data_IF_488741565133
#
_entry.id   IF_488741565133
#
_cell.length_a   1.000
_cell.length_b   1.000
_cell.length_c   1.000
_cell.angle_alpha   90.00
_cell.angle_beta   90.00
_cell.angle_gamma   90.00
#
_symmetry.space_group_name_H-M   'P 1'
#
loop_
_entity.id
_entity.type
_entity.pdbx_description
1 polymer ?
#
# COMPACT_ATOMS: atom_id res chain seq x y z
N UNK A 1 8.96 22.81 8.39
CA UNK A 1 8.86 23.11 9.94
C UNK A 1 7.58 23.28 10.28
N UNK A 2 7.38 22.85 11.51
CA UNK A 2 6.47 23.70 12.40
C UNK A 2 6.24 25.11 12.87
N UNK A 3 5.16 26.00 12.49
CA UNK A 3 5.29 27.37 12.67
C UNK A 3 5.63 27.26 14.48
N UNK A 4 6.60 28.09 15.33
CA UNK A 4 6.30 28.48 16.43
C UNK A 4 4.91 29.01 16.81
N UNK A 5 4.97 28.38 18.25
CA UNK A 5 2.91 28.86 18.85
C UNK A 5 3.68 30.36 19.09
N UNK A 6 2.89 31.58 18.01
CA UNK A 6 2.69 32.61 18.18
C UNK A 6 1.93 33.39 19.71
N UNK A 7 2.35 34.30 20.48
CA UNK A 7 1.57 34.66 21.90
C UNK A 7 0.36 35.20 21.29
N UNK A 8 -0.46 35.36 21.84
CA UNK A 8 -2.21 36.18 22.05
C UNK A 8 -1.69 37.54 21.59
N UNK A 9 -0.75 38.07 22.46
CA UNK A 9 -0.49 39.29 22.28
C UNK A 9 0.16 39.60 21.48
N UNK A 10 1.03 38.96 20.42
CA UNK A 10 1.70 39.22 18.78
C UNK A 10 0.18 39.21 18.03
N UNK A 11 -0.47 38.05 17.58
CA UNK A 11 -1.46 38.03 17.14
C UNK A 11 -2.85 39.53 17.30
N UNK A 12 -2.60 40.08 18.70
CA UNK A 12 -3.39 41.47 18.75
C UNK A 12 -2.34 42.57 18.24
N UNK A 13 -1.66 42.56 18.27
CA UNK A 13 -0.54 43.47 17.41
C UNK A 13 -0.46 43.58 15.57
N UNK A 14 -0.29 42.23 15.77
CA UNK A 14 -0.43 41.83 14.10
C UNK A 14 -1.75 42.64 13.47
N UNK A 15 -3.09 42.02 14.28
CA UNK A 15 -4.36 42.68 14.14
C UNK A 15 -4.69 44.21 13.92
N UNK A 16 -4.19 44.84 14.90
CA UNK A 16 -3.99 46.73 14.50
C UNK A 16 -3.18 47.16 14.36
N UNK A 17 -1.77 46.56 13.59
CA UNK A 17 -1.58 47.29 12.64
C UNK A 17 -1.95 46.82 11.49
N UNK A 18 -2.63 46.02 11.44
CA UNK A 18 -3.56 45.75 9.97
C UNK A 18 -5.02 46.57 9.69
N UNK A 19 -5.23 47.32 10.83
CA UNK A 19 -6.59 47.54 11.17
C UNK A 19 -7.89 46.93 11.51
N UNK A 20 -7.53 45.75 11.74
CA UNK A 20 -8.87 44.55 12.08
C UNK A 20 -8.95 44.50 14.03
N UNK A 21 -10.24 44.52 14.20
CA UNK A 21 -10.43 44.25 15.70
C UNK A 21 -9.80 43.00 16.01
N UNK A 22 -8.86 43.67 17.89
CA UNK A 22 -8.63 42.71 18.31
C UNK A 22 -9.25 42.45 19.14
N UNK A 23 -10.40 41.84 19.66
CA UNK A 23 -11.28 41.35 20.28
C UNK A 23 -11.08 39.63 20.32
N UNK A 24 -11.27 39.05 21.59
CA UNK A 24 -11.94 37.53 20.90
C UNK A 24 -10.27 36.53 21.23
N UNK A 25 -10.77 35.29 20.84
CA UNK A 25 -9.92 34.28 21.50
C UNK A 25 -8.32 34.03 20.41
N UNK A 26 -7.50 33.21 20.45
CA UNK A 26 -6.29 32.63 19.56
C UNK A 26 -6.92 32.56 18.21
N UNK A 27 -8.01 31.34 18.49
CA UNK A 27 -8.23 30.96 17.10
C UNK A 27 -9.20 31.96 16.15
N UNK A 28 -9.95 33.06 16.95
CA UNK A 28 -10.43 34.44 15.83
C UNK A 28 -9.28 35.44 15.62
N UNK A 29 -8.54 35.64 15.96
CA UNK A 29 -7.36 36.51 15.43
C UNK A 29 -6.71 36.07 14.38
N UNK A 30 -6.08 34.20 14.35
CA UNK A 30 -5.42 34.02 13.99
C UNK A 30 -6.85 33.64 11.91
N UNK A 31 -7.65 33.44 12.38
CA UNK A 31 -8.91 33.20 11.67
C UNK A 31 -8.80 34.75 10.18
N UNK A 32 -8.64 36.00 11.46
CA UNK A 32 -9.62 37.22 10.95
C UNK A 32 -7.69 37.63 9.94
N UNK A 33 -6.74 37.17 10.74
CA UNK A 33 -5.56 37.36 9.77
C UNK A 33 -5.18 36.75 8.30
N UNK A 34 -5.59 35.36 8.40
CA UNK A 34 -5.70 34.61 7.08
C UNK A 34 -6.52 35.21 6.29
N UNK A 35 -7.77 35.25 6.90
CA UNK A 35 -8.70 36.19 5.58
C UNK A 35 -8.38 37.57 4.92
N UNK A 36 -7.63 37.92 6.02
CA UNK A 36 -7.29 39.48 5.35
C UNK A 36 -6.10 39.13 4.39
N UNK A 37 -5.17 37.91 4.94
CA UNK A 37 -4.06 37.61 3.48
C UNK A 37 -4.85 37.18 2.41
N UNK A 38 -5.81 36.60 2.61
CA UNK A 38 -6.84 36.14 1.70
C UNK A 38 -7.84 37.30 0.70
N UNK A 39 -7.91 38.21 0.95
CA UNK A 39 -8.38 39.11 0.68
C UNK A 39 -7.58 39.98 -0.38
N UNK A 40 -6.53 40.19 0.47
CA UNK A 40 -5.26 41.23 0.19
C UNK A 40 -4.62 40.19 -0.95
N UNK A 41 -4.60 38.53 -0.79
CA UNK A 41 -3.97 38.05 -2.52
C UNK A 41 -5.20 37.99 -3.40
N UNK A 42 -6.71 37.93 -3.21
CA UNK A 42 -7.76 38.54 -3.77
C UNK A 42 -7.71 39.86 -4.55
N UNK A 43 -7.34 41.49 -3.57
CA UNK A 43 -7.55 42.70 -4.13
C UNK A 43 -6.45 42.54 -4.62
N UNK A 44 -5.49 41.94 -4.66
CA UNK A 44 -3.76 42.15 -5.39
C UNK A 44 -4.00 41.47 -6.52
N UNK A 45 -4.71 40.85 -6.99
CA UNK A 45 -5.11 40.07 -8.56
C UNK A 45 -6.34 41.12 -8.70
N UNK A 46 -6.58 42.31 -8.31
CA UNK A 46 -7.50 43.22 -8.94
C UNK A 46 -6.75 44.63 -8.39
N UNK A 47 -5.67 44.96 -9.18
CA UNK A 47 -5.94 46.85 -9.53
C UNK A 47 -6.82 47.08 -11.07
N UNK A 48 -8.33 46.72 -11.44
CA UNK A 48 -8.58 47.82 -12.34
C UNK A 48 -8.18 49.37 -12.71
N UNK A 49 -6.82 49.29 -12.70
CA UNK A 49 -6.92 50.79 -13.46
C UNK A 49 -7.43 50.59 -14.55
N UNK A 50 -8.07 51.30 -15.06
CA UNK A 50 -8.73 51.64 -16.39
C UNK A 50 -7.26 52.50 -17.29
N UNK A 51 -6.73 51.39 -17.76
CA UNK A 51 -5.57 51.92 -18.41
C UNK A 51 -5.57 50.54 -19.06
N UNK A 52 -6.04 50.63 -20.34
CA UNK A 52 -5.62 50.08 -21.58
C UNK A 52 -5.52 48.33 -21.13
N UNK A 53 -6.93 47.84 -20.97
CA UNK A 53 -6.73 46.44 -21.05
C UNK A 53 -7.05 45.61 -23.11
N UNK A 54 -6.18 46.70 -23.82
CA UNK A 54 -5.28 45.88 -25.21
C UNK A 54 -5.70 44.36 -24.43
N UNK A 55 -6.44 43.65 -24.82
CA UNK A 55 -6.19 42.42 -24.75
C UNK A 55 -5.03 42.27 -25.94
N UNK A 56 -4.13 41.89 -25.13
CA UNK A 56 -2.88 40.62 -26.19
C UNK A 56 -3.70 39.79 -26.30
N UNK A 57 -4.23 39.46 -28.16
CA UNK A 57 -4.66 39.27 -28.57
C UNK A 57 -4.31 37.86 -29.22
N UNK A 58 -4.26 36.25 -28.56
CA UNK A 58 -3.53 34.94 -28.59
C UNK A 58 -3.77 34.83 -29.99
N UNK A 59 -2.39 35.05 -31.21
CA UNK A 59 -2.81 34.87 -32.60
C UNK A 59 -2.05 33.74 -32.87
N UNK A 60 -2.29 33.07 -33.75
CA UNK A 60 -1.85 31.81 -34.25
C UNK A 60 -2.40 31.41 -35.92
N UNK A 61 -1.93 30.76 -37.03
CA UNK A 61 -2.07 30.78 -38.07
C UNK A 61 -1.03 29.61 -38.29
N UNK A 62 -1.44 28.55 -39.30
CA UNK A 62 -0.70 27.25 -39.68
C UNK A 62 -0.74 28.32 -41.33
N UNK A 63 0.20 28.17 -41.77
CA UNK A 63 1.25 28.21 -42.88
C UNK A 63 1.43 27.09 -44.00
N UNK A 64 1.59 27.39 -45.39
CA UNK A 64 1.97 26.56 -46.38
C UNK A 64 3.78 27.06 -46.47
N UNK A 65 4.58 25.86 -46.79
CA UNK A 65 6.28 25.74 -46.83
C UNK A 65 6.25 26.96 -47.97
N UNK A 66 7.30 28.30 -47.57
CA UNK A 66 7.72 29.50 -47.68
C UNK A 66 9.16 29.73 -47.34
N UNK A 67 8.98 30.97 -47.47
CA UNK A 67 10.74 31.70 -46.66
C UNK A 67 9.86 32.73 -45.61
N UNK A 68 10.80 32.77 -44.41
CA UNK A 68 10.34 33.04 -43.10
C UNK A 68 9.26 34.80 -43.04
N UNK A 69 10.34 35.76 -44.41
CA UNK A 69 9.57 37.00 -44.44
C UNK A 69 7.88 36.80 -45.46
N UNK A 70 8.30 36.01 -46.49
CA UNK A 70 6.67 35.58 -46.66
C UNK A 70 5.59 35.55 -46.31
N UNK A 71 6.47 34.03 -45.20
CA UNK A 71 5.43 33.74 -44.26
C UNK A 71 4.56 34.79 -43.16
N UNK A 72 5.88 36.02 -42.63
CA UNK A 72 5.37 37.05 -41.32
C UNK A 72 4.57 38.04 -42.25
N UNK A 73 4.81 38.23 -43.90
CA UNK A 73 4.42 39.36 -44.67
C UNK A 73 3.13 39.08 -44.75
N UNK A 74 2.69 37.66 -45.11
CA UNK A 74 1.08 37.56 -45.81
C UNK A 74 0.95 37.31 -44.74
N UNK A 75 0.97 36.87 -43.28
CA UNK A 75 0.22 36.80 -42.03
C UNK A 75 -0.17 38.25 -40.96
N UNK A 76 0.19 39.50 -41.55
CA UNK A 76 0.23 40.32 -41.46
C UNK A 76 -1.19 41.02 -42.02
N UNK A 77 -1.85 40.64 -43.28
CA UNK A 77 -3.11 40.32 -44.21
C UNK A 77 -4.06 39.69 -43.32
N UNK A 78 -3.73 39.31 -41.98
CA UNK A 78 -5.18 38.80 -41.25
C UNK A 78 -5.29 40.04 -39.97
N UNK A 79 -6.32 40.32 -40.04
CA UNK A 79 -7.00 41.08 -39.20
C UNK A 79 -6.87 40.63 -37.63
N UNK A 80 -6.23 41.71 -37.32
CA UNK A 80 -5.40 41.33 -35.84
C UNK A 80 -3.92 41.21 -35.50
N UNK A 81 -3.62 40.52 -36.71
CA UNK A 81 -1.86 40.26 -36.74
C UNK A 81 -1.01 41.31 -36.86
N UNK A 82 -1.44 42.59 -37.31
CA UNK A 82 -1.17 44.14 -37.56
C UNK A 82 -0.04 44.52 -36.94
N UNK A 83 -0.04 44.46 -35.60
CA UNK A 83 0.25 45.58 -34.91
C UNK A 83 1.77 44.87 -33.48
N UNK A 84 1.91 43.73 -34.31
CA UNK A 84 2.64 42.63 -33.14
C UNK A 84 4.30 41.89 -33.71
N UNK A 85 5.11 41.85 -32.82
CA UNK A 85 6.36 41.03 -33.41
C UNK A 85 5.96 39.56 -33.48
N UNK A 86 5.70 39.46 -34.81
CA UNK A 86 5.64 38.04 -35.61
C UNK A 86 6.92 37.03 -35.82
N UNK A 87 6.76 35.65 -34.76
CA UNK A 87 7.74 34.79 -34.85
C UNK A 87 7.14 33.55 -35.92
N UNK A 88 8.19 32.93 -36.53
CA UNK A 88 7.42 31.38 -37.02
C UNK A 88 8.39 30.65 -36.53
N UNK A 89 7.88 29.27 -35.93
CA UNK A 89 7.83 28.24 -35.23
C UNK A 89 7.32 27.08 -35.99
N UNK A 90 8.29 25.98 -35.75
CA UNK A 90 8.00 24.46 -36.29
C UNK A 90 7.44 23.81 -35.69
N UNK A 91 6.15 23.55 -35.52
CA UNK A 91 5.85 22.22 -34.61
C UNK A 91 5.66 21.42 -35.44
N UNK A 92 6.29 20.06 -35.15
CA UNK A 92 6.60 18.88 -36.27
C UNK A 92 6.72 19.20 -37.52
N UNK A 93 7.34 20.23 -37.91
CA UNK A 93 7.20 19.98 -39.00
C UNK A 93 6.71 20.88 -39.70
N UNK A 94 5.43 21.67 -39.40
CA UNK A 94 4.39 22.48 -39.88
C UNK A 94 4.85 23.84 -39.23
N UNK A 95 5.05 24.52 -40.28
CA UNK A 95 5.08 26.66 -39.94
C UNK A 95 4.10 26.78 -39.53
N UNK A 96 3.82 27.54 -37.80
CA UNK A 96 3.00 28.30 -37.46
C UNK A 96 4.04 29.97 -37.62
N UNK A 97 2.56 31.07 -37.54
CA UNK A 97 3.09 31.95 -37.60
C UNK A 97 2.35 32.78 -36.46
N UNK A 98 2.70 33.67 -35.53
CA UNK A 98 1.99 34.22 -34.67
C UNK A 98 3.44 34.75 -33.94
N UNK A 99 2.35 35.46 -32.35
CA UNK A 99 2.98 36.23 -31.48
C UNK A 99 3.16 35.23 -30.50
N UNK A 100 4.64 35.43 -30.11
CA UNK A 100 5.18 34.73 -28.83
C UNK A 100 3.70 33.53 -27.94
N UNK A 101 2.79 34.38 -27.43
CA UNK A 101 1.82 33.72 -26.93
C UNK A 101 0.77 32.67 -28.02
N UNK A 102 0.64 32.87 -28.99
CA UNK A 102 -0.09 32.39 -30.04
C UNK A 102 0.82 30.73 -30.67
N UNK A 103 1.84 30.93 -30.91
CA UNK A 103 2.94 29.80 -31.12
C UNK A 103 3.46 29.27 -29.51
N UNK A 104 3.31 29.72 -28.17
CA UNK A 104 3.07 28.66 -27.36
C UNK A 104 1.67 27.96 -27.09
N UNK A 105 1.18 28.39 -27.57
CA UNK A 105 -0.58 27.51 -27.84
C UNK A 105 -0.44 27.05 -28.74
N UNK A 106 0.18 26.88 -30.15
CA UNK A 106 0.72 26.13 -31.55
C UNK A 106 0.67 24.72 -30.55
N UNK A 107 -0.06 23.84 -31.71
CA UNK A 107 0.46 22.64 -31.13
C UNK A 107 -0.27 22.10 -29.59
N UNK A 108 -0.54 22.53 -29.23
CA UNK A 108 -1.06 22.33 -27.77
C UNK A 108 -2.38 21.33 -27.74
N UNK A 109 -3.04 21.85 -28.56
CA UNK A 109 -4.08 20.62 -29.20
C UNK A 109 -3.43 19.39 -29.39
N UNK A 110 -2.72 19.11 -30.35
CA UNK A 110 -1.95 18.05 -30.59
C UNK A 110 -1.68 17.49 -29.20
N UNK A 111 -0.81 18.00 -28.36
CA UNK A 111 -0.49 17.67 -27.12
C UNK A 111 -1.47 16.88 -26.28
N UNK A 112 -2.10 17.27 -26.26
CA UNK A 112 -2.83 17.46 -25.49
C UNK A 112 -3.74 15.89 -25.97
N UNK A 113 -4.47 15.76 -27.51
CA UNK A 113 -4.96 14.83 -28.12
C UNK A 113 -3.43 13.47 -27.59
N UNK A 114 -2.21 13.63 -27.51
CA UNK A 114 -1.62 12.61 -27.90
C UNK A 114 -0.72 12.32 -26.50
N UNK A 115 -1.55 13.59 -25.68
CA UNK A 115 -1.76 12.93 -24.39
C UNK A 115 -2.52 12.05 -23.56
N UNK A 116 -4.07 11.95 -24.07
CA UNK A 116 -4.90 11.50 -24.22
C UNK A 116 -4.95 9.92 -24.38
N UNK A 117 -4.72 9.90 -25.67
CA UNK A 117 -4.16 8.69 -26.25
C UNK A 117 -3.32 7.87 -25.45
N UNK A 118 -1.90 8.19 -24.83
CA UNK A 118 -1.41 8.03 -23.48
C UNK A 118 -1.51 7.29 -22.47
N UNK A 119 -2.80 8.80 -22.12
CA UNK A 119 -3.73 8.28 -21.05
C UNK A 119 -4.08 6.83 -21.01
N UNK A 120 -4.98 6.64 -22.02
CA UNK A 120 -5.84 5.38 -22.58
C UNK A 120 -5.29 4.27 -22.84
N UNK A 121 -3.93 4.31 -23.47
CA UNK A 121 -3.15 3.08 -23.62
C UNK A 121 -2.64 2.80 -22.04
N UNK A 122 -2.35 3.78 -21.35
CA UNK A 122 -1.89 3.43 -20.13
C UNK A 122 -2.78 2.64 -19.19
N UNK A 123 -4.43 3.09 -19.27
CA UNK A 123 -5.57 2.35 -18.70
C UNK A 123 -5.13 1.01 -18.90
N UNK A 124 -5.54 1.17 -20.47
CA UNK A 124 -5.67 -0.51 -21.08
C UNK A 124 -4.88 -1.47 -20.35
N UNK A 125 -3.20 -1.11 -20.66
CA UNK A 125 -2.11 -2.01 -20.12
C UNK A 125 -2.28 -2.38 -18.18
N UNK A 126 -2.71 -1.25 -18.14
CA UNK A 126 -3.35 -1.30 -16.25
C UNK A 126 -3.66 -2.42 -16.21
N UNK A 127 -5.09 -2.33 -16.97
CA UNK A 127 -6.28 -3.72 -16.48
C UNK A 127 -5.54 -4.54 -17.24
N UNK A 128 -5.02 -4.73 -18.35
CA UNK A 128 -4.25 -6.48 -18.53
C UNK A 128 -3.35 -6.85 -17.48
N UNK A 129 -2.86 -5.59 -17.15
CA UNK A 129 -1.25 -6.28 -15.71
C UNK A 129 -2.65 -6.90 -14.58
N UNK A 130 -3.34 -6.13 -14.20
CA UNK A 130 -4.74 -6.58 -13.35
C UNK A 130 -4.91 -8.24 -13.78
N UNK A 131 -5.51 -8.37 -14.66
CA UNK A 131 -5.94 -9.61 -15.47
C UNK A 131 -5.10 -10.54 -15.11
N UNK A 132 -3.62 -10.26 -15.66
CA UNK A 132 -2.73 -10.91 -15.51
C UNK A 132 -2.04 -11.48 -13.92
N UNK A 133 -2.24 -10.40 -13.03
CA UNK A 133 -2.09 -10.41 -11.67
C UNK A 133 -2.95 -11.67 -11.14
N UNK A 134 -4.56 -11.35 -11.39
CA UNK A 134 -5.41 -12.39 -10.85
C UNK A 134 -5.00 -13.69 -11.30
N UNK A 135 -5.10 -13.99 -12.50
CA UNK A 135 -4.55 -14.95 -12.84
C UNK A 135 -3.10 -16.21 -12.95
N UNK A 136 -2.13 -15.16 -12.59
CA UNK A 136 -1.22 -15.43 -11.88
C UNK A 136 -1.41 -16.13 -10.44
N UNK A 137 -2.39 -15.10 -9.55
CA UNK A 137 -2.84 -15.33 -8.32
C UNK A 137 -3.46 -17.05 -8.01
N UNK A 138 -4.27 -17.29 -9.13
CA UNK A 138 -5.12 -18.41 -9.32
C UNK A 138 -4.14 -19.56 -9.63
N UNK A 139 -3.12 -19.55 -10.46
CA UNK A 139 -2.21 -20.43 -10.83
C UNK A 139 -0.95 -21.10 -10.04
N UNK A 140 -0.99 -19.42 -8.91
CA UNK A 140 0.19 -20.15 -7.80
C UNK A 140 -0.97 -20.68 -6.33
N UNK A 141 -2.22 -20.60 -6.58
CA UNK A 141 -3.45 -21.45 -5.78
C UNK A 141 -3.31 -22.91 -6.02
N UNK A 142 -3.64 -22.86 -7.15
CA UNK A 142 -3.38 -24.49 -7.55
C UNK A 142 -2.14 -25.10 -7.35
N UNK A 143 -1.07 -24.59 -8.10
CA UNK A 143 0.26 -25.32 -7.11
C UNK A 143 0.23 -25.30 -6.24
N UNK A 144 0.00 -24.69 -4.91
CA UNK A 144 0.04 -24.69 -3.90
C UNK A 144 -0.86 -25.93 -2.99
N UNK A 145 -1.92 -26.26 -3.70
CA UNK A 145 -3.20 -27.14 -3.31
C UNK A 145 -1.82 -28.99 -4.10
N UNK A 146 -1.05 -28.77 -5.11
CA UNK A 146 -0.61 -29.97 -6.00
C UNK A 146 0.52 -29.88 -5.03
N UNK A 147 1.38 -28.98 -3.99
CA UNK A 147 2.86 -29.26 -3.55
C UNK A 147 1.95 -30.20 -2.07
N UNK A 148 1.26 -29.40 -1.61
CA UNK A 148 0.11 -29.89 -0.38
C UNK A 148 0.07 -31.53 -0.03
N UNK A 149 -0.66 -31.46 -1.50
CA UNK A 149 -0.91 -32.99 -1.71
C UNK A 149 -0.30 -33.81 -1.78
N UNK A 150 0.79 -33.77 -2.64
CA UNK A 150 2.40 -34.18 -2.62
C UNK A 150 2.93 -34.73 -1.61
N UNK A 151 3.09 -33.35 -0.57
CA UNK A 151 3.99 -33.70 0.67
C UNK A 151 3.26 -34.71 1.71
N UNK A 152 1.68 -34.60 1.45
CA UNK A 152 1.20 -35.92 2.29
C UNK A 152 1.28 -36.80 1.52
N UNK A 153 0.72 -37.48 0.37
CA UNK A 153 0.88 -38.60 -0.22
C UNK A 153 2.48 -38.93 -0.28
N UNK A 154 3.38 -38.61 0.54
CA UNK A 154 4.89 -38.93 1.01
C UNK A 154 4.51 -39.88 2.56
N UNK A 155 3.68 -40.77 2.64
CA UNK A 155 3.56 -41.52 3.94
C UNK A 155 4.41 -41.11 5.40
N UNK A 156 5.86 -41.50 4.84
CA UNK A 156 6.78 -41.15 5.61
C UNK A 156 6.68 -39.44 6.04
N UNK A 157 6.48 -38.34 5.10
CA UNK A 157 6.48 -37.11 5.86
C UNK A 157 5.19 -37.35 6.86
N UNK A 158 3.65 -37.51 6.35
CA UNK A 158 3.18 -37.73 7.63
C UNK A 158 3.03 -37.96 8.97
N UNK A 159 3.94 -39.28 8.58
CA UNK A 159 4.23 -39.95 10.01
C UNK A 159 5.42 -38.77 10.81
N UNK A 160 6.22 -38.44 10.27
CA UNK A 160 7.40 -37.36 10.52
C UNK A 160 6.21 -36.16 11.45
N UNK A 161 5.43 -35.90 10.51
CA UNK A 161 4.33 -34.51 11.27
C UNK A 161 3.63 -34.82 12.02
N UNK A 162 2.79 -36.26 12.41
CA UNK A 162 2.27 -36.73 12.94
C UNK A 162 2.77 -36.55 14.77
N UNK A 163 4.09 -36.97 14.36
CA UNK A 163 5.16 -37.30 15.66
C UNK A 163 5.43 -36.03 16.28
N UNK A 164 5.68 -34.80 15.50
CA UNK A 164 6.01 -33.57 16.09
C UNK A 164 4.65 -33.16 17.11
N UNK A 165 3.22 -33.23 16.73
CA UNK A 165 2.49 -33.36 17.54
C UNK A 165 2.67 -33.92 18.50
N UNK A 166 2.40 -35.15 18.40
CA UNK A 166 2.35 -35.77 19.54
C UNK A 166 3.43 -36.04 20.61
N UNK A 167 4.33 -35.60 20.33
CA UNK A 167 5.59 -35.47 21.27
C UNK A 167 5.27 -33.71 22.13
N UNK A 168 4.97 -32.86 21.10
CA UNK A 168 4.02 -31.57 21.87
C UNK A 168 3.09 -31.95 22.79
N UNK A 169 2.38 -32.90 22.15
CA UNK A 169 1.15 -33.66 23.37
C UNK A 169 1.54 -34.03 24.39
N UNK A 170 2.52 -34.83 24.50
CA UNK A 170 3.29 -35.62 25.48
C UNK A 170 3.84 -34.32 26.62
N UNK A 171 4.92 -34.01 25.65
CA UNK A 171 5.84 -33.32 26.51
C UNK A 171 5.11 -32.12 27.02
N UNK A 172 4.68 -31.37 26.58
CA UNK A 172 4.08 -30.20 26.71
C UNK A 172 2.56 -30.19 27.85
N UNK A 173 1.43 -30.36 26.45
CA UNK A 173 0.40 -30.91 27.34
C UNK A 173 0.27 -32.22 28.48
N UNK A 174 1.05 -32.59 28.57
CA UNK A 174 1.07 -33.85 28.93
C UNK A 174 -0.40 -34.95 29.05
N UNK A 175 -0.85 -34.87 27.71
CA UNK A 175 -2.56 -35.48 27.73
C UNK A 175 -2.14 -36.28 26.23
N UNK A 176 -1.09 -37.01 26.10
CA UNK A 176 -0.50 -38.02 24.77
C UNK A 176 -1.45 -39.64 25.45
N UNK A 177 -2.06 -39.63 24.01
CA UNK A 177 -2.87 -40.83 24.17
C UNK A 177 -1.76 -42.33 23.60
N UNK A 178 -2.42 -43.13 23.76
CA UNK A 178 -1.97 -44.36 23.50
C UNK A 178 -0.90 -44.40 21.79
N UNK A 179 -2.25 -44.01 20.95
CA UNK A 179 -1.99 -43.61 19.80
C UNK A 179 -0.71 -42.30 19.04
N UNK A 180 -0.78 -41.83 20.11
CA UNK A 180 0.52 -40.40 20.06
C UNK A 180 1.92 -41.52 20.64
N UNK A 181 1.81 -42.50 21.44
CA UNK A 181 2.32 -42.97 21.94
C UNK A 181 3.41 -43.40 20.88
N UNK A 182 2.71 -44.51 19.87
CA UNK A 182 3.01 -45.36 18.68
C UNK A 182 3.47 -44.51 17.93
N UNK A 183 2.77 -43.23 17.58
CA UNK A 183 3.40 -42.38 16.52
C UNK A 183 5.11 -41.99 17.17
N UNK A 184 4.89 -41.48 17.96
CA UNK A 184 7.09 -41.36 18.56
C UNK A 184 7.30 -42.90 18.48
N UNK A 185 6.87 -43.74 18.28
CA UNK A 185 8.02 -44.69 18.42
C UNK A 185 8.17 -45.21 17.23
N UNK A 186 7.79 -45.09 15.94
CA UNK A 186 7.59 -45.23 14.62
C UNK A 186 9.48 -44.67 14.22
N UNK A 187 10.47 -43.64 14.92
CA UNK A 187 11.25 -43.31 14.19
C UNK A 187 12.04 -42.53 15.35
N UNK A 188 13.14 -42.06 14.85
CA UNK A 188 14.39 -41.58 15.22
C UNK A 188 14.62 -39.85 14.56
N UNK A 189 13.89 -39.55 13.77
CA UNK A 189 13.85 -38.33 12.95
C UNK A 189 13.39 -37.03 13.93
N UNK A 190 13.70 -36.20 14.46
CA UNK A 190 12.71 -34.97 15.50
C UNK A 190 12.68 -33.64 13.98
N UNK A 191 11.53 -33.55 13.84
CA UNK A 191 11.38 -32.54 13.29
C UNK A 191 11.06 -31.26 14.12
N UNK A 192 12.35 -30.38 13.92
CA UNK A 192 12.91 -29.28 14.57
C UNK A 192 11.93 -27.69 14.51
N UNK A 193 10.94 -28.09 13.02
CA UNK A 193 10.13 -26.79 12.96
C UNK A 193 8.72 -27.22 12.51
N UNK A 194 7.76 -26.38 13.35
CA UNK A 194 6.24 -26.33 12.90
C UNK A 194 6.40 -26.38 11.41
N UNK A 195 5.22 -26.90 10.46
CA UNK A 195 4.62 -27.00 9.18
C UNK A 195 3.03 -26.41 9.42
N UNK A 196 2.57 -25.55 10.09
CA UNK A 196 1.35 -25.50 10.28
C UNK A 196 0.02 -26.02 9.27
N UNK A 197 0.38 -25.29 8.30
CA UNK A 197 -0.27 -25.72 6.95
C UNK A 197 -0.33 -27.26 6.78
N UNK A 198 1.22 -28.55 6.38
CA UNK A 198 0.81 -29.09 6.48
C UNK A 198 -0.03 -30.45 7.89
N UNK A 199 0.28 -29.49 9.07
CA UNK A 199 -0.20 -30.07 10.30
C UNK A 199 -1.65 -29.98 10.30
N UNK A 200 -2.42 -29.19 9.68
CA UNK A 200 -3.92 -28.81 9.53
C UNK A 200 -4.08 -29.48 8.71
N UNK A 201 -3.56 -30.21 7.84
CA UNK A 201 -4.28 -30.85 6.91
C UNK A 201 -4.48 -32.40 7.96
N UNK A 202 -3.61 -33.04 8.66
CA UNK A 202 -3.48 -34.34 9.17
C UNK A 202 -4.94 -34.03 10.29
N UNK A 203 -5.60 -33.21 10.25
CA UNK A 203 -7.00 -33.08 10.92
C UNK A 203 -8.22 -33.62 9.94
N UNK A 204 -7.88 -33.62 8.99
CA UNK A 204 -8.87 -33.77 7.51
C UNK A 204 -9.05 -35.36 7.04
N UNK A 205 -10.31 -35.53 7.11
CA UNK A 205 -10.29 -36.90 6.57
C UNK A 205 -11.23 -37.97 7.89
N UNK A 206 -11.89 -39.24 7.09
CA UNK A 206 -11.82 -40.31 8.28
C UNK A 206 -11.17 -40.77 9.53
N UNK A 207 -9.94 -40.35 8.97
CA UNK A 207 -9.09 -41.13 9.54
C UNK A 207 -7.69 -40.05 9.95
N UNK A 208 -8.13 -38.63 10.16
CA UNK A 208 -7.44 -37.80 10.71
C UNK A 208 -7.19 -37.95 12.00
N UNK A 209 -6.04 -37.03 12.36
CA UNK A 209 -6.37 -36.52 14.18
C UNK A 209 -7.90 -36.07 14.72
N UNK A 210 -7.83 -36.26 15.96
CA UNK A 210 -9.41 -35.99 16.82
C UNK A 210 -8.82 -34.60 18.05
N UNK A 211 -7.46 -34.01 17.64
CA UNK A 211 -7.50 -33.78 18.87
C UNK A 211 -6.88 -32.02 18.98
N UNK A 212 -8.15 -31.32 18.01
CA UNK A 212 -7.81 -29.91 17.30
C UNK A 212 -7.68 -29.06 18.48
N UNK A 213 -7.77 -29.14 19.90
CA UNK A 213 -7.46 -28.24 20.96
C UNK A 213 -5.70 -28.53 20.79
N UNK A 214 -4.93 -29.39 21.00
CA UNK A 214 -3.53 -29.82 20.78
C UNK A 214 -2.92 -28.75 19.57
N UNK A 215 -3.57 -28.96 18.24
CA UNK A 215 -3.10 -28.15 16.89
C UNK A 215 -3.42 -26.55 17.35
N UNK A 216 -4.61 -26.00 18.20
CA UNK A 216 -4.63 -24.64 18.76
C UNK A 216 -3.52 -24.29 19.63
N UNK A 217 -3.27 -24.89 20.36
CA UNK A 217 -2.55 -24.54 21.43
C UNK A 217 -0.63 -24.61 21.11
N UNK A 218 -0.89 -25.07 19.56
CA UNK A 218 0.65 -25.06 18.96
C UNK A 218 0.43 -24.58 18.07
N UNK A 219 -0.36 -24.23 17.43
CA UNK A 219 -0.45 -22.58 16.69
C UNK A 219 -1.11 -21.54 16.67
N UNK A 220 -1.85 -21.68 17.45
CA UNK A 220 -2.90 -20.40 17.99
C UNK A 220 -4.03 -20.37 17.49
N UNK A 221 -4.37 -21.45 16.42
CA UNK A 221 -5.42 -21.38 15.61
C UNK A 221 -5.98 -22.44 15.33
N UNK A 222 -7.57 -22.69 14.52
CA UNK A 222 -8.14 -24.19 14.68
C UNK A 222 -7.79 -24.21 13.26
N UNK A 223 -7.40 -25.99 13.22
CA UNK A 223 -6.80 -26.67 11.74
C UNK A 223 -7.96 -26.32 10.46
N UNK A 224 -8.97 -26.07 10.84
CA UNK A 224 -9.84 -26.06 10.03
C UNK A 224 -9.82 -24.19 9.36
N UNK A 225 -9.17 -23.46 10.44
CA UNK A 225 -9.20 -22.38 9.28
C UNK A 225 -7.33 -21.90 8.75
N UNK A 226 -6.90 -22.83 9.50
CA UNK A 226 -5.55 -22.93 9.35
C UNK A 226 -5.23 -23.21 7.36
N UNK A 227 -5.95 -23.93 7.27
CA UNK A 227 -6.31 -25.14 5.91
C UNK A 227 -6.43 -23.88 4.89
N UNK A 228 -7.18 -22.88 5.01
CA UNK A 228 -7.80 -21.69 4.26
C UNK A 228 -6.37 -20.83 4.16
N UNK A 229 -5.30 -20.83 4.71
CA UNK A 229 -4.77 -19.55 4.85
C UNK A 229 -3.70 -20.19 3.66
N UNK A 230 -3.63 -18.97 2.63
CA UNK A 230 -2.29 -18.80 1.58
C UNK A 230 -1.39 -18.33 1.92
N UNK A 231 -1.70 -17.24 2.68
CA UNK A 231 -0.06 -16.23 2.98
C UNK A 231 0.60 -16.78 3.32
N UNK A 232 1.66 -17.00 3.32
CA UNK A 232 2.98 -17.04 3.33
C UNK A 232 3.50 -16.89 4.97
N UNK A 233 3.24 -15.60 4.96
CA UNK A 233 4.08 -14.70 6.28
C UNK A 233 3.02 -15.10 7.59
N UNK A 234 1.89 -15.59 6.81
CA UNK A 234 0.52 -15.54 8.17
C UNK A 234 1.42 -16.82 8.39
N UNK A 235 1.52 -18.10 8.06
CA UNK A 235 1.79 -19.38 8.06
C UNK A 235 3.45 -19.72 8.66
N UNK A 236 4.33 -18.63 7.77
CA UNK A 236 5.84 -17.98 8.62
C UNK A 236 5.78 -17.74 10.17
N UNK A 237 4.26 -16.98 10.76
CA UNK A 237 4.55 -16.71 11.98
C UNK A 237 3.98 -17.86 12.64
N UNK A 238 3.07 -18.48 12.54
CA UNK A 238 2.28 -20.01 12.97
C UNK A 238 3.35 -21.12 12.90
N UNK A 239 4.27 -21.32 12.13
CA UNK A 239 5.52 -22.30 11.95
C UNK A 239 6.27 -21.76 13.22
N UNK A 240 6.94 -19.87 13.56
CA UNK A 240 7.77 -19.80 14.90
C UNK A 240 6.76 -20.01 15.79
N UNK A 241 5.58 -19.64 16.21
CA UNK A 241 4.94 -19.94 17.41
C UNK A 241 5.26 -21.42 18.05
N UNK A 242 4.61 -22.50 17.09
CA UNK A 242 5.14 -23.79 17.13
C UNK A 242 6.37 -24.74 17.27
N UNK A 243 7.52 -23.45 16.90
CA UNK A 243 8.68 -23.69 16.79
C UNK A 243 8.68 -23.71 18.13
N UNK A 244 8.68 -22.18 19.14
CA UNK A 244 8.68 -21.80 20.73
C UNK A 244 8.10 -22.62 21.31
N UNK A 245 7.15 -22.91 21.22
CA UNK A 245 5.83 -23.49 22.73
C UNK A 245 6.68 -25.09 22.17
N UNK A 246 7.09 -25.69 20.99
CA UNK A 246 7.76 -26.85 21.25
C UNK A 246 8.73 -27.33 21.69
N UNK A 247 9.78 -26.46 22.10
CA UNK A 247 11.15 -26.29 21.95
C UNK A 247 11.23 -26.39 22.88
N UNK A 248 11.99 -27.77 23.38
CA UNK A 248 12.81 -28.56 25.14
C UNK A 248 13.61 -27.82 25.49
N UNK A 249 14.56 -27.24 24.73
CA UNK A 249 15.85 -26.75 25.20
C UNK A 249 15.66 -24.85 25.86
N UNK A 250 14.66 -23.91 25.56
CA UNK A 250 14.31 -23.16 25.10
C UNK A 250 13.15 -22.60 25.85
N UNK A 251 12.87 -21.76 26.85
CA UNK A 251 11.73 -21.55 27.27
C UNK A 251 10.77 -19.89 26.33
N UNK A 252 9.77 -20.10 25.42
CA UNK A 252 9.19 -18.69 25.09
C UNK A 252 9.41 -17.36 26.14
N UNK A 253 8.88 -16.03 25.57
CA UNK A 253 9.10 -15.18 26.29
C UNK A 253 7.80 -14.79 26.59
N UNK A 254 7.11 -14.11 27.99
CA UNK A 254 5.54 -14.13 27.68
C UNK A 254 5.56 -13.02 26.52
N UNK A 255 6.25 -12.03 26.58
CA UNK A 255 6.08 -10.82 25.58
C UNK A 255 5.95 -11.42 24.24
N UNK A 256 6.33 -12.35 23.70
CA UNK A 256 6.33 -13.32 22.85
C UNK A 256 4.53 -14.02 22.80
N UNK A 257 4.61 -14.50 23.29
CA UNK A 257 3.39 -14.78 23.27
C UNK A 257 1.97 -13.79 23.37
N UNK A 258 2.33 -13.21 24.21
CA UNK A 258 1.71 -11.81 24.25
C UNK A 258 1.21 -11.25 22.81
N UNK A 259 2.27 -10.69 22.04
CA UNK A 259 2.53 -10.27 21.16
C UNK A 259 1.78 -11.62 19.67
N UNK A 260 2.45 -12.62 19.80
CA UNK A 260 1.59 -13.43 18.72
C UNK A 260 -0.19 -13.50 19.30
N UNK A 261 -0.56 -13.53 20.74
CA UNK A 261 -1.88 -13.69 20.51
C UNK A 261 -2.70 -12.44 20.05
N UNK A 262 -2.08 -11.24 20.35
CA UNK A 262 -2.34 -10.00 19.94
C UNK A 262 -2.59 -10.38 18.29
N UNK A 263 -1.80 -10.49 17.59
CA UNK A 263 -1.93 -10.85 15.88
C UNK A 263 -2.82 -12.03 16.00
N UNK A 264 -2.92 -13.01 16.39
CA UNK A 264 -4.24 -13.70 16.31
C UNK A 264 -5.58 -13.73 16.51
N UNK A 265 -5.90 -12.78 17.16
CA UNK A 265 -7.08 -11.88 17.46
C UNK A 265 -7.47 -10.85 16.91
N UNK A 266 -6.22 -10.05 16.04
CA UNK A 266 -6.54 -9.08 14.91
C UNK A 266 -7.04 -9.80 13.94
N UNK A 267 -5.92 -11.00 13.51
CA UNK A 267 -6.21 -11.55 12.19
C UNK A 267 -8.06 -12.45 11.93
N UNK A 268 -8.11 -12.94 13.21
CA UNK A 268 -9.58 -13.34 13.54
C UNK A 268 -10.49 -12.62 13.34
N UNK A 269 -10.28 -10.96 14.08
CA UNK A 269 -11.38 -10.47 13.87
C UNK A 269 -11.50 -9.51 12.51
N UNK A 270 -10.61 -9.88 11.79
CA UNK A 270 -10.21 -9.51 10.05
C UNK A 270 -10.70 -10.03 9.36
N UNK A 271 -11.59 -11.45 9.71
CA UNK A 271 -11.82 -12.24 8.82
C UNK A 271 -11.10 -13.04 8.23
N UNK A 272 -9.75 -13.36 8.77
CA UNK A 272 -8.63 -13.66 8.11
C UNK A 272 -8.29 -12.58 6.91
N UNK A 273 -8.45 -11.61 6.89
CA UNK A 273 -7.93 -10.83 5.38
C UNK A 273 -6.33 -11.08 5.54
N UNK A 274 -5.78 -11.98 4.40
CA UNK A 274 -4.28 -11.52 3.88
C UNK A 274 -3.61 -11.05 3.15
N UNK A 275 -4.68 -9.83 3.14
CA UNK A 275 -4.07 -8.88 2.71
C UNK A 275 -3.56 -7.57 3.60
N UNK A 276 -3.03 -7.87 4.56
CA UNK A 276 -2.80 -7.07 5.68
C UNK A 276 -1.36 -6.40 5.51
N UNK A 277 -0.65 -7.45 4.81
CA UNK A 277 0.67 -6.73 4.45
C UNK A 277 0.19 -5.44 3.31
N UNK A 278 -0.36 -5.54 1.99
CA UNK A 278 -0.67 -4.75 1.16
C UNK A 278 -0.91 -3.69 1.33
N UNK A 279 -0.20 -2.43 0.09
CA UNK A 279 -0.72 -1.42 0.39
C UNK A 279 -1.94 -0.76 0.19
N UNK A 280 -2.32 0.17 0.84
CA UNK A 280 -3.66 0.38 1.65
C UNK A 280 -4.95 -0.63 2.23
N UNK A 281 -4.25 -1.81 2.75
CA UNK A 281 -4.95 -2.24 3.34
C UNK A 281 -5.88 -1.74 4.81
N UNK A 282 -7.10 -2.12 4.74
CA UNK A 282 -7.60 -1.80 6.27
C UNK A 282 -7.57 -2.65 7.38
N UNK A 283 -6.42 -3.70 7.16
CA UNK A 283 -6.11 -4.22 8.46
C UNK A 283 -4.35 -3.42 9.08
N UNK A 284 -4.90 -2.74 8.68
CA UNK A 284 -3.60 -2.08 9.10
C UNK A 284 -2.97 -2.59 10.91
N UNK A 285 -3.81 -2.70 11.57
CA UNK A 285 -3.73 -3.08 12.98
C UNK A 285 -2.84 -4.52 13.23
N UNK A 286 -3.67 -5.17 11.79
CA UNK A 286 -2.67 -6.89 12.06
C UNK A 286 -1.55 -6.69 11.48
N UNK A 287 -1.16 -5.91 10.56
CA UNK A 287 -0.26 -5.58 10.45
C UNK A 287 1.04 -5.07 11.07
N UNK A 288 0.58 -3.85 12.15
CA UNK A 288 1.88 -3.64 13.05
C UNK A 288 1.47 -4.64 13.96
N UNK A 289 0.60 -5.89 14.22
CA UNK A 289 0.96 -6.78 15.17
C UNK A 289 1.96 -8.21 14.55
N UNK A 290 1.54 -7.97 13.16
CA UNK A 290 2.70 -8.94 12.34
C UNK A 290 4.18 -8.30 12.50
N UNK A 291 4.66 -7.34 12.50
CA UNK A 291 5.86 -6.79 12.84
C UNK A 291 6.35 -6.80 14.25
N UNK A 292 5.59 -6.28 14.89
CA UNK A 292 5.54 -6.15 16.92
C UNK A 292 6.27 -7.91 16.83
N UNK A 293 5.78 -8.81 16.42
CA UNK A 293 6.26 -10.28 16.51
C UNK A 293 7.35 -10.84 16.23
N UNK A 294 7.82 -10.47 14.56
CA UNK A 294 8.99 -10.48 14.45
C UNK A 294 10.42 -9.50 14.94
N UNK A 295 10.08 -8.67 15.58
CA UNK A 295 10.84 -7.72 16.45
C UNK A 295 10.95 -8.01 17.53
N UNK A 296 10.01 -9.23 17.74
CA UNK A 296 10.37 -9.80 19.73
C UNK A 296 11.24 -10.78 19.59
N UNK A 297 11.95 -10.54 21.10
CA UNK A 297 12.55 -11.52 21.42
C UNK A 297 11.60 -12.64 21.60
N UNK A 298 12.15 -13.91 21.22
CA UNK A 298 11.80 -15.15 21.16
C UNK A 298 11.65 -15.91 22.79
N UNK A 299 12.95 -16.33 23.04
CA UNK A 299 13.22 -16.97 24.21
C UNK A 299 14.03 -16.06 24.87
N UNK A 300 13.45 -16.71 26.06
CA UNK A 300 14.30 -16.42 27.21
C UNK A 300 16.10 -16.08 27.39
N UNK A 301 16.94 -15.22 28.15
CA UNK A 301 18.20 -15.11 27.86
C UNK A 301 18.27 -16.18 28.87
N UNK A 302 19.49 -17.63 28.36
CA UNK A 302 20.03 -18.13 29.22
C UNK A 302 20.50 -18.22 30.20
N UNK A 303 19.97 -17.54 31.87
CA UNK A 303 20.42 -17.22 32.78
C UNK A 303 22.26 -17.81 33.13
#
# INVERSE_FOLDING_TARGET
MPPKATKVEDLRKQCKSAGLDTTGNKADLVKRLKNQKKQKNLEELSPWDQDDLKYDAILVTKWKTGSEEEMKSEAKDVPGLQEGELEVQKVRGEPFVGNRCGLDLAGLQERVRALEEKMSALAERQSARKLRQSALKDEVNMLWDDVFTLKLCVPEYSRVRNRFISTFKRDELNNATESDIDSIQEGNIIPHEGDSAVDALLYEGLNGRRDPSAFKELYGMHPADVVKIRHKETIKILNIHAGVRADSHKTGTDEFYQRFAEFVQLFEGSDYDESYLTAGSKCADVARAYWSILDCQRYQDSA
#
